data_IF_117341725750
#
_entry.id   IF_117341725750
#
_cell.length_a   1.000
_cell.length_b   1.000
_cell.length_c   1.000
_cell.angle_alpha   90.00
_cell.angle_beta   90.00
_cell.angle_gamma   90.00
#
_symmetry.space_group_name_H-M   'P 1'
#
loop_
_entity.id
_entity.type
_entity.pdbx_description
1 polymer ?
#
# COMPACT_ATOMS: atom_id res chain seq x y z
N UNK A 1 -11.94 -5.44 -5.71
CA UNK A 1 -11.69 -6.67 -5.16
C UNK A 1 -10.93 -5.94 -3.95
N UNK A 2 -10.71 -5.76 -2.73
CA UNK A 2 -9.92 -5.57 -2.09
C UNK A 2 -8.39 -6.10 -1.89
N UNK A 3 -7.40 -5.16 -1.40
CA UNK A 3 -6.26 -5.70 -1.43
C UNK A 3 -5.18 -4.49 -0.12
N UNK A 4 -4.38 -5.42 0.51
CA UNK A 4 -3.61 -4.68 1.34
C UNK A 4 -2.51 -4.99 1.03
N UNK A 5 -1.54 -3.54 0.92
CA UNK A 5 -0.33 -3.75 0.72
C UNK A 5 0.45 -2.64 1.43
N UNK A 6 1.39 -3.69 1.88
CA UNK A 6 2.30 -3.24 3.17
C UNK A 6 3.66 -2.97 2.56
N UNK A 7 4.07 -1.93 2.93
CA UNK A 7 5.24 -1.43 2.87
C UNK A 7 6.48 -1.50 3.88
N UNK A 8 7.76 -2.03 3.59
CA UNK A 8 8.68 -2.70 4.50
C UNK A 8 9.99 -1.79 4.15
N UNK A 9 9.71 -0.80 4.79
CA UNK A 9 10.94 0.23 5.05
C UNK A 9 11.83 0.48 6.37
N UNK A 10 13.07 1.14 6.13
CA UNK A 10 13.68 1.61 7.19
C UNK A 10 12.99 3.10 7.42
N UNK A 11 12.40 3.48 6.43
CA UNK A 11 11.60 4.71 6.64
C UNK A 11 10.02 4.81 6.83
N UNK A 12 9.58 5.51 7.46
CA UNK A 12 7.93 5.94 7.69
C UNK A 12 7.44 6.01 6.12
N UNK A 13 6.68 5.55 5.73
CA UNK A 13 6.51 5.11 3.93
C UNK A 13 4.97 5.73 3.41
N UNK A 14 4.22 4.94 4.27
CA UNK A 14 3.02 5.18 3.99
C UNK A 14 2.17 6.42 4.37
N UNK A 15 2.75 7.67 4.31
CA UNK A 15 2.07 7.96 4.16
C UNK A 15 2.22 9.43 3.22
N UNK A 16 3.50 9.29 2.39
CA UNK A 16 4.21 9.75 1.34
C UNK A 16 4.10 10.02 -0.03
N UNK A 17 2.92 8.97 -0.27
CA UNK A 17 2.44 8.76 -1.54
C UNK A 17 0.70 8.30 -1.60
N UNK A 18 0.30 8.76 -0.83
CA UNK A 18 -1.45 8.23 -0.20
C UNK A 18 -1.92 8.96 -1.35
N UNK A 19 -1.77 10.45 -1.86
CA UNK A 19 -2.35 11.24 -2.85
C UNK A 19 -2.71 10.26 -4.04
N UNK A 20 -1.91 9.57 -4.52
CA UNK A 20 -1.80 9.17 -5.72
C UNK A 20 -2.79 8.10 -5.58
N UNK A 21 -3.28 7.21 -4.69
CA UNK A 21 -4.29 6.41 -4.98
C UNK A 21 -5.34 7.03 -4.12
N UNK A 22 -5.76 8.13 -3.41
CA UNK A 22 -6.83 8.70 -3.12
C UNK A 22 -7.07 9.68 -4.79
N UNK A 23 -6.43 10.31 -5.14
CA UNK A 23 -6.87 10.61 -6.15
C UNK A 23 -6.96 9.77 -7.54
N UNK A 24 -6.57 8.58 -7.42
CA UNK A 24 -7.48 7.66 -8.30
C UNK A 24 -8.65 6.91 -7.85
N UNK A 25 -9.39 7.54 -6.71
CA UNK A 25 -10.21 7.02 -6.04
C UNK A 25 -10.47 5.38 -5.75
N UNK A 26 -8.92 5.11 -5.63
CA UNK A 26 -8.77 3.66 -5.35
C UNK A 26 -8.34 3.39 -3.70
N UNK A 27 -8.02 4.04 -3.12
CA UNK A 27 -7.84 4.30 -1.66
C UNK A 27 -9.07 3.97 -0.88
N UNK A 28 -9.13 2.92 0.48
CA UNK A 28 -9.70 2.82 1.39
C UNK A 28 -9.41 3.29 2.39
N UNK A 29 -8.36 3.01 2.87
CA UNK A 29 -7.55 3.54 4.29
C UNK A 29 -5.83 3.67 3.86
N UNK A 30 -5.39 4.35 4.54
CA UNK A 30 -4.06 4.08 4.95
C UNK A 30 -3.22 4.43 6.18
N UNK A 31 -2.21 3.80 6.73
CA UNK A 31 -1.48 4.54 7.90
C UNK A 31 -0.02 4.04 8.10
N UNK A 32 0.30 4.86 8.48
CA UNK A 32 2.15 4.42 9.04
C UNK A 32 2.18 3.46 10.10
N UNK A 33 2.86 2.92 10.25
CA UNK A 33 2.93 1.69 11.38
C UNK A 33 4.19 2.21 12.34
N UNK A 34 4.47 1.95 13.80
CA UNK A 34 5.23 2.40 14.41
C UNK A 34 6.45 1.71 13.97
N UNK A 35 7.56 2.62 13.81
CA UNK A 35 8.97 2.26 13.34
C UNK A 35 9.13 1.28 14.65
N UNK A 36 9.52 -0.24 14.02
CA UNK A 36 10.00 -0.75 14.53
C UNK A 36 8.85 -2.52 14.73
N UNK A 37 7.69 -1.96 14.29
CA UNK A 37 6.92 -3.54 13.75
C UNK A 37 7.41 -3.97 12.97
N UNK A 38 8.01 -5.28 13.26
CA UNK A 38 8.54 -6.15 12.37
C UNK A 38 9.11 -5.68 11.14
N UNK A 39 9.70 -4.37 10.71
CA UNK A 39 10.55 -3.58 9.58
C UNK A 39 8.97 -3.32 8.40
N UNK A 40 8.19 -3.16 8.71
CA UNK A 40 6.76 -2.97 8.34
C UNK A 40 6.68 -0.89 8.49
N UNK A 41 6.39 -0.44 7.47
CA UNK A 41 7.15 1.01 7.86
C UNK A 41 5.24 2.07 8.04
N UNK A 42 4.26 0.78 6.90
CA UNK A 42 3.12 0.85 6.72
C UNK A 42 1.85 0.40 5.64
N UNK A 43 1.15 0.53 5.72
CA UNK A 43 -0.27 0.29 4.65
C UNK A 43 -0.77 1.18 3.85
N UNK A 44 -1.28 0.55 2.29
CA UNK A 44 -2.41 0.96 1.94
C UNK A 44 -3.28 0.04 1.93
N UNK A 45 -4.68 0.20 2.26
CA UNK A 45 -5.86 -0.55 1.71
C UNK A 45 -6.38 -0.07 0.30
N UNK A 46 -6.47 -0.79 -0.33
CA UNK A 46 -7.05 -0.59 -1.96
C UNK A 46 -8.12 -1.34 -2.39
N UNK A 47 -9.10 -0.75 -3.40
CA UNK A 47 -10.17 -1.48 -3.98
C UNK A 47 -9.72 -1.19 -5.28
N UNK A 48 -9.52 -2.25 -6.21
CA UNK A 48 -9.07 -2.01 -7.49
C UNK A 48 -9.71 -3.73 -8.25
N UNK A 49 -9.75 -3.76 -9.53
CA UNK A 49 -10.27 -5.03 -10.52
C UNK A 49 -10.01 -6.10 -10.35
N UNK A 50 -8.53 -6.33 -10.30
CA UNK A 50 -7.66 -7.19 -10.28
C UNK A 50 -6.52 -7.47 -9.67
N UNK A 51 -6.04 -8.70 -8.55
CA UNK A 51 -4.70 -8.62 -9.07
C UNK A 51 -3.47 -7.32 -9.68
N UNK A 52 -3.31 -7.73 -11.26
CA UNK A 52 -2.54 -7.01 -11.89
C UNK A 52 -3.12 -5.74 -11.69
N UNK A 53 -4.04 -5.10 -11.33
CA UNK A 53 -4.02 -3.64 -11.51
C UNK A 53 -3.73 -3.23 -10.00
N UNK A 54 -3.62 -3.92 -8.73
CA UNK A 54 -3.18 -3.81 -7.71
C UNK A 54 -1.36 -3.11 -8.09
N UNK A 55 -0.89 -4.61 -8.87
CA UNK A 55 0.12 -4.63 -9.02
C UNK A 55 1.11 -3.05 -9.55
N UNK A 56 0.01 -2.85 -10.94
CA UNK A 56 0.59 -2.04 -11.65
C UNK A 56 0.45 -0.41 -10.82
N UNK A 57 -0.51 -0.28 -9.68
CA UNK A 57 -0.36 1.09 -9.24
C UNK A 57 0.34 0.90 -8.11
N UNK A 58 0.94 0.12 -7.70
CA UNK A 58 1.89 -0.02 -6.78
C UNK A 58 3.21 0.14 -7.40
N UNK A 59 3.72 -0.27 -8.29
CA UNK A 59 4.52 0.04 -9.37
C UNK A 59 4.52 1.21 -9.29
N UNK A 60 3.54 2.00 -10.17
CA UNK A 60 3.73 3.65 -10.34
C UNK A 60 4.02 4.17 -9.05
N UNK A 61 4.16 4.11 -8.08
CA UNK A 61 4.59 5.02 -6.65
C UNK A 61 5.99 4.84 -6.65
N UNK A 62 6.48 5.50 -6.87
CA UNK A 62 8.04 5.96 -6.60
C UNK A 62 8.48 5.73 -5.40
N UNK A 63 8.60 4.89 -4.81
CA UNK A 63 9.32 4.07 -3.54
C UNK A 63 10.58 3.91 -3.17
N UNK A 64 11.30 4.28 -2.42
CA UNK A 64 12.35 3.44 -2.34
C UNK A 64 12.94 1.96 -2.56
N UNK A 65 14.30 1.85 -2.52
CA UNK A 65 14.08 0.81 -2.00
C UNK A 65 13.82 -0.18 -1.28
N UNK A 66 12.88 -0.70 -1.03
CA UNK A 66 12.11 -1.09 0.18
C UNK A 66 11.16 -2.68 -0.42
N UNK A 67 9.84 -3.34 0.34
CA UNK A 67 10.05 -4.38 0.15
C UNK A 67 8.33 -4.46 0.21
N UNK A 68 7.96 -4.69 -0.98
CA UNK A 68 6.44 -4.54 -0.82
C UNK A 68 5.56 -5.84 -1.20
N UNK A 69 4.37 -6.32 0.02
CA UNK A 69 3.85 -7.22 0.01
C UNK A 69 2.55 -6.67 -0.27
N UNK A 70 1.82 -7.66 -1.24
CA UNK A 70 0.05 -7.46 -1.83
C UNK A 70 -0.64 -8.48 -1.32
N UNK A 71 -1.92 -8.45 -0.48
CA UNK A 71 -2.27 -9.80 -0.05
C UNK A 71 -3.57 -9.06 -0.65
N UNK A 72 -4.46 -10.31 -0.69
CA UNK A 72 -5.95 -10.27 -1.51
C UNK A 72 -6.18 -10.02 0.30
N UNK A 73 -7.87 -9.45 0.54
CA UNK A 73 -8.47 -9.50 1.52
C UNK A 73 -10.20 -9.86 1.23
N UNK A 74 -10.73 -10.78 1.80
CA UNK A 74 -12.19 -11.33 1.70
C UNK A 74 -12.98 -9.59 1.71
N UNK A 75 -14.35 -9.67 1.18
CA UNK A 75 -15.30 -8.66 1.33
C UNK A 75 -16.26 -9.35 1.91
N UNK A 76 -16.14 -9.13 3.50
CA UNK A 76 -17.54 -10.07 4.04
C UNK A 76 -18.49 -8.86 4.94
#
# INVERSE_FOLDING_TARGET
MRFMVFVRSPKPLAALHTDTLLRAGVLLDAGDLVPHAFGVSGYWLIDVRSWEEAVERVRRIPLPACVVEIRELPVV
#
